data_IF_980507852421
#
_entry.id   IF_980507852421
#
_cell.length_a   1.000
_cell.length_b   1.000
_cell.length_c   1.000
_cell.angle_alpha   90.00
_cell.angle_beta   90.00
_cell.angle_gamma   90.00
#
_symmetry.space_group_name_H-M   'P 1'
#
loop_
_entity.id
_entity.type
_entity.pdbx_description
1 polymer ?
#
# COMPACT_ATOMS: atom_id res chain seq x y z
N UNK A 1 -18.74 -36.74 23.45
CA UNK A 1 -19.14 -35.17 23.48
C UNK A 1 -18.43 -33.97 23.76
N UNK A 2 -17.18 -34.05 24.06
CA UNK A 2 -16.21 -33.66 24.88
C UNK A 2 -15.72 -32.94 23.69
N UNK A 3 -15.26 -33.71 21.94
CA UNK A 3 -14.29 -33.09 20.95
C UNK A 3 -15.04 -32.17 20.54
N UNK A 4 -16.62 -32.37 20.00
CA UNK A 4 -17.50 -30.88 19.52
C UNK A 4 -16.94 -29.35 20.33
N UNK A 5 -17.20 -29.77 21.72
CA UNK A 5 -17.04 -28.33 22.13
C UNK A 5 -15.67 -27.25 22.52
N UNK A 6 -14.72 -28.57 21.76
CA UNK A 6 -13.44 -28.25 21.65
C UNK A 6 -13.43 -27.36 20.33
N UNK A 7 -13.99 -28.66 19.35
CA UNK A 7 -13.34 -27.78 17.56
C UNK A 7 -14.33 -26.92 18.06
N UNK A 8 -15.55 -26.52 18.25
CA UNK A 8 -16.44 -25.41 18.03
C UNK A 8 -15.86 -23.84 18.91
N UNK A 9 -14.77 -24.41 19.76
CA UNK A 9 -14.10 -23.04 20.50
C UNK A 9 -13.03 -22.64 19.91
N UNK A 10 -12.13 -24.07 18.96
CA UNK A 10 -11.10 -23.71 18.30
C UNK A 10 -11.51 -22.95 17.06
N UNK A 11 -12.59 -23.20 16.22
CA UNK A 11 -13.24 -22.61 15.31
C UNK A 11 -13.83 -21.21 15.18
N UNK A 12 -14.24 -20.85 16.36
CA UNK A 12 -14.66 -19.05 17.13
C UNK A 12 -13.63 -18.81 16.95
N UNK A 13 -12.23 -18.83 17.55
CA UNK A 13 -10.96 -18.37 18.03
C UNK A 13 -10.70 -18.07 16.98
N UNK A 14 -10.58 -19.07 15.97
CA UNK A 14 -9.23 -18.34 14.59
C UNK A 14 -10.52 -17.79 13.50
N UNK A 15 -11.85 -17.69 13.68
CA UNK A 15 -13.12 -16.60 12.82
C UNK A 15 -12.51 -15.23 13.29
N UNK A 16 -12.19 -15.02 15.06
CA UNK A 16 -11.53 -14.09 15.44
C UNK A 16 -10.83 -13.37 15.03
N UNK A 17 -9.70 -14.03 15.08
CA UNK A 17 -8.39 -13.96 14.87
C UNK A 17 -7.93 -13.43 13.46
N UNK A 18 -9.14 -14.02 12.59
CA UNK A 18 -8.98 -13.78 11.35
C UNK A 18 -9.88 -12.35 10.97
N UNK A 19 -10.89 -12.18 11.83
CA UNK A 19 -11.40 -10.41 11.44
C UNK A 19 -10.49 -9.40 11.85
N UNK A 20 -9.95 -10.03 13.04
CA UNK A 20 -9.00 -8.40 13.75
C UNK A 20 -7.99 -8.57 12.74
N UNK A 21 -7.37 -9.83 12.19
CA UNK A 21 -6.24 -9.46 11.13
C UNK A 21 -6.95 -8.40 9.96
N UNK A 22 -8.42 -8.66 9.36
CA UNK A 22 -8.83 -7.99 8.33
C UNK A 22 -9.09 -6.05 9.04
N UNK A 23 -9.34 -6.19 10.19
CA UNK A 23 -9.90 -4.84 10.88
C UNK A 23 -8.57 -4.12 10.84
N UNK A 24 -6.88 -4.80 10.92
CA UNK A 24 -5.89 -3.98 11.05
C UNK A 24 -5.21 -4.12 9.97
N UNK A 25 -5.90 -4.50 8.77
CA UNK A 25 -4.73 -4.76 7.87
C UNK A 25 -5.56 -3.70 6.17
N UNK A 26 -5.04 -2.61 5.38
CA UNK A 26 -5.90 -2.11 4.61
C UNK A 26 -6.24 -3.07 2.66
N UNK A 27 -6.21 -5.21 3.75
CA UNK A 27 -6.98 -5.07 2.42
C UNK A 27 -8.32 -5.09 2.13
N UNK A 28 -9.16 -5.15 2.74
CA UNK A 28 -10.62 -4.72 2.46
C UNK A 28 -10.53 -3.81 1.63
N UNK A 29 -10.13 -2.36 2.15
CA UNK A 29 -10.18 -1.53 1.23
C UNK A 29 -9.30 -1.67 0.22
N UNK A 30 -7.85 -1.74 -0.04
CA UNK A 30 -7.37 -2.49 -1.16
C UNK A 30 -7.95 -3.27 -2.26
N UNK A 31 -8.82 -4.42 -1.75
CA UNK A 31 -9.66 -5.45 -3.03
C UNK A 31 -10.83 -4.81 -3.34
N UNK A 32 -11.10 -3.53 -2.45
CA UNK A 32 -12.49 -2.85 -2.89
C UNK A 32 -12.18 -2.04 -3.75
N UNK A 33 -10.88 -1.17 -3.60
CA UNK A 33 -10.33 -0.27 -4.71
C UNK A 33 -10.18 -0.62 -5.71
N UNK A 34 -9.06 -2.01 -6.05
CA UNK A 34 -8.72 -2.68 -6.98
C UNK A 34 -10.27 -3.29 -8.22
N UNK A 35 -11.22 -3.71 -7.61
CA UNK A 35 -12.41 -4.10 -8.00
C UNK A 35 -13.02 -2.63 -8.55
N UNK A 36 -13.26 -1.72 -8.04
CA UNK A 36 -14.41 -0.65 -8.81
C UNK A 36 -13.66 0.50 -9.47
N UNK A 37 -11.86 0.65 -9.45
CA UNK A 37 -11.46 1.64 -10.18
C UNK A 37 -9.94 0.96 -11.22
N UNK A 38 -9.98 0.69 -12.41
CA UNK A 38 -9.34 0.39 -12.85
C UNK A 38 -7.83 0.75 -13.29
N UNK A 39 -7.44 1.93 -12.42
CA UNK A 39 -6.41 2.95 -12.61
C UNK A 39 -6.07 2.78 -11.66
N UNK A 40 -6.83 2.00 -9.95
CA UNK A 40 -5.83 1.71 -8.64
C UNK A 40 -5.14 0.87 -8.56
N UNK A 41 -4.08 1.08 -8.62
CA UNK A 41 -2.79 0.54 -8.76
C UNK A 41 -1.99 0.03 -7.44
N UNK A 42 -1.58 -1.16 -7.03
CA UNK A 42 -0.61 -1.39 -5.93
C UNK A 42 0.63 -1.69 -6.16
N UNK A 43 1.40 -0.68 -5.60
CA UNK A 43 3.09 -0.26 -6.29
C UNK A 43 3.94 -1.79 -6.24
N UNK A 44 4.63 -2.23 -6.63
CA UNK A 44 5.65 -3.28 -6.80
C UNK A 44 5.82 -3.80 -5.72
N UNK A 45 6.55 -2.80 -5.11
CA UNK A 45 7.42 -3.08 -3.79
C UNK A 45 6.23 -2.84 -2.53
N UNK A 46 5.29 -2.57 -3.00
CA UNK A 46 3.86 -3.48 -1.44
C UNK A 46 3.09 -4.70 -1.58
N UNK A 47 2.32 -4.78 -1.20
CA UNK A 47 1.13 -5.32 -1.00
C UNK A 47 0.00 -5.07 -0.88
N UNK A 48 -1.10 -6.01 -0.97
CA UNK A 48 -2.56 -5.32 -1.05
C UNK A 48 -2.75 -5.68 0.66
N UNK A 49 -1.86 -6.17 1.34
CA UNK A 49 -2.09 -5.82 2.84
C UNK A 49 -1.65 -5.38 3.45
N UNK A 50 -0.26 -4.04 2.50
CA UNK A 50 0.44 -3.41 3.48
C UNK A 50 0.21 -1.55 3.24
N UNK A 51 -0.27 -2.03 1.49
CA UNK A 51 0.04 -0.31 0.67
C UNK A 51 -1.49 0.38 1.46
N UNK A 52 -1.03 2.15 2.20
CA UNK A 52 -2.16 2.69 2.48
C UNK A 52 -1.92 3.74 1.43
N UNK A 53 -3.15 4.29 0.64
CA UNK A 53 -3.64 5.45 0.16
C UNK A 53 -3.36 6.86 0.95
N UNK A 54 -2.71 7.49 1.05
CA UNK A 54 -2.74 8.85 1.58
C UNK A 54 -3.45 10.08 0.72
N UNK A 55 -3.38 10.31 -0.01
CA UNK A 55 -3.84 11.27 -0.94
C UNK A 55 -4.35 10.64 -1.87
N UNK A 56 -5.61 10.51 -2.20
CA UNK A 56 -6.79 10.45 -3.14
C UNK A 56 -6.49 11.05 -4.57
N UNK A 57 -6.95 10.93 -5.66
CA UNK A 57 -7.29 11.93 -6.95
C UNK A 57 -8.29 12.74 -6.05
N UNK A 58 -8.35 13.91 -6.61
CA UNK A 58 -9.64 14.77 -5.96
C UNK A 58 -10.53 15.15 -7.48
N UNK A 59 -10.48 14.66 -8.13
CA UNK A 59 -11.23 14.57 -9.53
C UNK A 59 -11.98 13.11 -9.12
N UNK A 60 -12.71 12.73 -10.72
CA UNK A 60 -13.13 11.66 -11.08
C UNK A 60 -12.48 9.99 -10.51
N UNK A 61 -12.78 9.46 -10.42
CA UNK A 61 -12.05 8.01 -10.26
C UNK A 61 -11.52 7.93 -8.00
N UNK A 62 -11.36 6.53 -7.88
CA UNK A 62 -11.30 6.60 -6.71
C UNK A 62 -9.48 6.00 -6.61
N UNK A 63 -8.67 6.23 -7.55
CA UNK A 63 -7.47 6.05 -7.78
C UNK A 63 -6.59 7.19 -6.63
N UNK A 64 -5.26 6.80 -6.02
CA UNK A 64 -4.42 7.56 -5.83
C UNK A 64 -3.05 8.25 -6.26
N UNK A 65 -3.24 9.39 -5.48
CA UNK A 65 -1.79 10.44 -5.62
C UNK A 65 -0.54 10.08 -4.96
N UNK A 66 -0.41 9.94 -3.49
CA UNK A 66 0.60 9.12 -2.62
C UNK A 66 -0.04 8.34 -2.23
N UNK A 67 0.91 7.72 -1.56
CA UNK A 67 0.38 6.17 -0.70
C UNK A 67 1.67 6.14 0.55
N UNK A 68 1.71 4.94 0.93
CA UNK A 68 2.75 4.43 1.96
C UNK A 68 2.55 2.78 2.05
N UNK A 69 3.53 2.39 2.60
CA UNK A 69 3.35 1.18 3.39
C UNK A 69 4.55 1.33 4.72
N UNK A 70 4.73 0.24 5.01
CA UNK A 70 5.76 0.35 6.36
C UNK A 70 7.31 0.65 6.15
N UNK A 71 7.59 0.74 4.40
CA UNK A 71 8.84 0.77 4.00
C UNK A 71 9.42 1.70 2.86
N UNK A 72 8.25 1.80 2.33
CA UNK A 72 8.57 2.96 1.00
C UNK A 72 7.17 4.13 1.46
N UNK A 73 7.53 5.04 0.33
CA UNK A 73 6.76 6.61 0.02
C UNK A 73 6.81 6.11 -1.48
N UNK A 74 4.87 6.19 -1.66
CA UNK A 74 4.94 5.86 -3.32
C UNK A 74 4.18 7.50 -4.10
N UNK A 75 3.97 7.74 -5.14
CA UNK A 75 3.35 8.67 -5.75
C UNK A 75 3.10 7.86 -6.99
N UNK A 76 1.95 8.72 -7.43
CA UNK A 76 1.35 7.80 -8.98
C UNK A 76 1.88 8.76 -10.05
N UNK A 77 2.46 8.47 -10.69
CA UNK A 77 3.01 9.47 -12.17
C UNK A 77 1.60 9.25 -13.01
N UNK A 78 1.49 8.29 -13.00
CA UNK A 78 0.07 7.85 -14.76
C UNK A 78 1.29 7.33 -16.12
N UNK A 79 2.49 7.55 -15.50
CA UNK A 79 3.77 7.40 -16.81
C UNK A 79 3.60 5.54 -17.40
N UNK A 80 3.68 5.45 -18.36
CA UNK A 80 4.00 3.90 -19.15
C UNK A 80 5.21 3.45 -19.52
N UNK A 81 5.64 2.43 -18.46
CA UNK A 81 5.01 1.24 -17.82
C UNK A 81 4.81 1.38 -16.32
N UNK A 82 6.15 2.03 -15.86
CA UNK A 82 5.81 2.04 -14.35
C UNK A 82 5.35 3.50 -14.07
N UNK A 83 3.83 2.97 -13.49
CA UNK A 83 3.12 4.30 -13.42
C UNK A 83 3.13 4.74 -11.72
N UNK A 84 4.30 4.49 -11.04
CA UNK A 84 4.40 4.31 -9.63
C UNK A 84 5.59 4.75 -9.33
N UNK A 85 6.29 6.06 -8.75
CA UNK A 85 7.81 5.93 -8.20
C UNK A 85 8.00 5.53 -6.70
N UNK A 86 8.50 4.89 -6.25
CA UNK A 86 8.46 5.02 -5.10
C UNK A 86 10.02 5.62 -4.12
N UNK A 87 9.81 5.67 -3.19
CA UNK A 87 11.29 6.09 -1.95
C UNK A 87 11.88 5.46 -0.86
N UNK A 88 12.51 4.54 -0.46
CA UNK A 88 12.60 4.19 1.02
C UNK A 88 12.37 5.21 1.95
N UNK A 89 11.97 4.72 3.64
CA UNK A 89 11.58 5.30 4.01
C UNK A 89 12.78 5.71 4.70
N UNK A 90 13.48 4.58 4.81
CA UNK A 90 14.43 4.58 6.08
C UNK A 90 15.84 5.54 5.13
N UNK A 91 15.91 6.26 4.04
CA UNK A 91 16.70 7.09 2.98
C UNK A 91 16.02 8.31 3.63
N UNK A 92 14.93 8.91 3.93
CA UNK A 92 14.01 10.06 3.82
C UNK A 92 15.31 11.15 5.08
N UNK A 93 15.36 10.90 6.15
CA UNK A 93 16.22 11.31 7.09
C UNK A 93 17.27 11.74 6.60
N UNK A 94 17.56 11.13 5.42
CA UNK A 94 19.16 11.72 4.58
C UNK A 94 19.07 12.46 3.26
N UNK A 95 17.76 13.01 3.48
CA UNK A 95 17.54 13.73 2.07
C UNK A 95 17.42 15.07 2.25
N UNK A 96 17.64 16.02 2.16
CA UNK A 96 17.80 17.19 2.68
C UNK A 96 16.29 17.78 1.94
N UNK A 97 15.08 18.32 3.03
CA UNK A 97 13.97 19.25 2.36
C UNK A 97 12.92 17.94 2.02
N UNK A 98 13.22 16.86 2.09
CA UNK A 98 12.09 15.73 1.83
C UNK A 98 10.58 15.73 2.30
N UNK A 99 10.17 15.76 1.70
CA UNK A 99 8.66 16.01 1.73
C UNK A 99 7.91 14.72 1.17
N UNK A 100 6.70 13.81 1.87
CA UNK A 100 6.18 12.88 1.36
C UNK A 100 5.36 12.38 1.19
N UNK A 101 4.67 14.60 0.60
CA UNK A 101 3.61 14.27 -0.15
C UNK A 101 4.08 15.55 -1.67
N UNK A 102 4.67 15.61 -1.72
CA UNK A 102 5.88 16.35 -3.07
C UNK A 102 7.01 15.86 -3.77
N UNK A 103 6.70 14.59 -4.54
CA UNK A 103 7.56 13.66 -5.03
C UNK A 103 8.70 14.43 -5.72
N UNK A 104 8.88 15.61 -6.12
CA UNK A 104 9.77 16.45 -6.74
C UNK A 104 10.88 16.71 -5.38
N UNK A 105 10.36 17.13 -4.25
CA UNK A 105 11.79 17.04 -3.67
C UNK A 105 12.56 15.64 -2.88
N UNK A 106 12.14 14.32 -3.80
CA UNK A 106 12.76 13.43 -3.44
C UNK A 106 13.85 13.28 -4.02
N UNK A 107 15.17 12.66 -3.03
CA UNK A 107 16.19 12.42 -3.65
C UNK A 107 16.66 10.99 -4.66
N UNK A 108 15.40 11.35 -5.62
CA UNK A 108 15.41 10.08 -6.65
C UNK A 108 16.76 10.17 -7.20
N UNK A 109 18.06 10.95 -7.83
CA UNK A 109 19.32 10.93 -8.41
C UNK A 109 20.26 10.16 -8.30
N UNK A 110 19.51 8.50 -7.60
CA UNK A 110 20.54 7.68 -7.47
C UNK A 110 19.46 6.35 -7.79
N UNK A 111 17.87 6.65 -8.48
CA UNK A 111 17.38 5.18 -8.53
C UNK A 111 16.67 5.28 -9.88
N UNK A 112 16.62 5.62 -11.07
CA UNK A 112 16.46 6.03 -12.31
C UNK A 112 17.00 4.52 -12.83
N UNK A 113 18.10 4.47 -12.67
CA UNK A 113 19.17 3.24 -13.40
C UNK A 113 18.66 1.49 -12.95
N UNK A 114 18.09 1.29 -12.15
CA UNK A 114 17.76 0.34 -11.41
C UNK A 114 16.39 -0.20 -11.93
N UNK A 115 15.45 0.55 -12.64
CA UNK A 115 14.05 0.20 -13.64
C UNK A 115 14.33 0.11 -15.12
N UNK A 116 15.64 0.10 -15.78
CA UNK A 116 16.24 0.17 -16.68
C UNK A 116 17.10 -1.28 -16.97
N UNK A 117 16.68 -2.37 -16.27
CA UNK A 117 17.04 -3.61 -16.94
C UNK A 117 16.29 -4.64 -16.56
#
# INVERSE_FOLDING_TARGET
MRNRKIASGAAGAVLLAVLLILLMTPIVSNVWLLAIDPLFVIPRQSSIFSFEPTVLNPGSGDWWLYGEDGEHYYHFTGERPCPVVSYPQKLASECPGFEPLNYATWCLGRGRDALIK
#
